data_IF_465212926271
#
_entry.id   IF_465212926271
#
_cell.length_a   1.000
_cell.length_b   1.000
_cell.length_c   1.000
_cell.angle_alpha   90.00
_cell.angle_beta   90.00
_cell.angle_gamma   90.00
#
_symmetry.space_group_name_H-M   'P 1'
#
loop_
_entity.id
_entity.type
_entity.pdbx_description
1 polymer ?
#
# COMPACT_ATOMS: atom_id res chain seq x y z
N UNK A 1 32.99 0.49 40.05
CA UNK A 1 32.14 0.70 39.13
C UNK A 1 31.68 0.10 38.10
N UNK A 2 30.33 -0.47 38.26
CA UNK A 2 29.94 -1.79 37.48
C UNK A 2 30.32 -0.74 35.69
N UNK A 3 30.98 -1.25 34.64
CA UNK A 3 30.37 -1.00 33.42
C UNK A 3 29.41 -0.95 32.72
N UNK A 4 29.04 0.30 32.44
CA UNK A 4 27.84 0.31 31.85
C UNK A 4 27.28 -1.10 30.37
N UNK A 5 26.45 -1.77 30.42
CA UNK A 5 26.12 -2.46 29.32
C UNK A 5 25.80 -1.44 28.21
N UNK A 6 25.28 -1.84 26.97
CA UNK A 6 25.23 -1.58 25.68
C UNK A 6 24.41 -0.47 26.03
N UNK A 7 23.04 -0.79 26.47
CA UNK A 7 21.97 0.08 26.37
C UNK A 7 22.06 1.57 27.28
N UNK A 8 23.13 1.48 28.62
CA UNK A 8 24.06 2.13 29.54
C UNK A 8 25.00 3.22 28.89
N UNK A 9 25.45 2.33 27.75
CA UNK A 9 26.70 3.18 27.11
C UNK A 9 26.06 4.28 26.06
N UNK A 10 25.02 3.61 25.51
CA UNK A 10 24.57 4.63 24.79
C UNK A 10 23.78 5.74 25.51
N UNK A 11 22.90 5.59 26.84
CA UNK A 11 22.18 6.83 27.54
C UNK A 11 23.46 7.24 27.90
N UNK A 12 24.42 7.33 28.52
CA UNK A 12 25.34 8.00 29.01
C UNK A 12 25.26 8.99 27.63
N UNK A 13 26.31 8.37 26.25
CA UNK A 13 26.13 9.52 25.61
C UNK A 13 25.37 10.76 25.45
N UNK A 14 24.07 10.30 25.24
CA UNK A 14 22.93 11.01 24.79
C UNK A 14 22.58 12.67 25.97
N UNK A 15 23.12 11.59 27.47
CA UNK A 15 21.42 12.44 28.21
C UNK A 15 22.35 13.85 29.03
N UNK A 16 23.61 13.71 28.18
CA UNK A 16 24.72 15.27 28.94
C UNK A 16 24.74 16.17 27.06
N UNK A 17 23.61 15.38 26.23
CA UNK A 17 24.18 16.36 25.29
C UNK A 17 22.69 17.11 24.92
N UNK A 18 22.90 18.83 24.37
CA UNK A 18 21.77 19.37 24.16
C UNK A 18 21.26 19.21 23.21
N UNK A 19 21.92 18.36 22.45
CA UNK A 19 20.81 18.47 21.20
C UNK A 19 20.13 16.89 21.15
N UNK A 20 19.94 16.18 21.90
CA UNK A 20 19.05 14.81 22.68
C UNK A 20 17.82 15.95 22.72
N UNK A 21 17.13 16.80 23.02
CA UNK A 21 16.17 17.37 23.30
C UNK A 21 15.36 17.97 22.41
N UNK A 22 16.62 18.43 21.47
CA UNK A 22 16.32 18.90 20.01
C UNK A 22 15.73 17.67 19.06
N UNK A 23 16.98 16.34 19.04
CA UNK A 23 16.30 15.46 17.87
C UNK A 23 15.24 14.97 18.84
N UNK A 24 14.96 14.56 19.99
CA UNK A 24 13.61 14.26 19.94
C UNK A 24 12.54 14.80 19.65
N UNK A 25 12.30 16.17 19.54
CA UNK A 25 11.30 17.30 19.18
C UNK A 25 11.32 17.47 17.61
N UNK A 26 12.36 17.25 16.94
CA UNK A 26 12.13 16.68 15.13
C UNK A 26 11.77 15.60 15.26
N UNK A 27 11.81 14.36 16.09
CA UNK A 27 11.36 13.17 15.61
C UNK A 27 10.10 13.12 16.04
N UNK A 28 9.61 13.84 17.00
CA UNK A 28 8.12 13.84 17.47
C UNK A 28 7.03 14.76 16.19
N UNK A 29 7.73 15.70 15.85
CA UNK A 29 7.49 16.89 14.70
C UNK A 29 7.31 16.10 13.50
N UNK A 30 8.51 15.37 13.20
CA UNK A 30 8.12 14.37 11.81
C UNK A 30 6.48 13.57 11.84
N UNK A 31 6.78 12.91 13.23
CA UNK A 31 5.61 12.02 13.07
C UNK A 31 4.68 12.25 12.80
N UNK A 32 4.28 13.92 13.69
CA UNK A 32 2.97 14.18 13.41
C UNK A 32 2.64 14.58 11.96
N UNK A 33 3.76 15.36 11.30
CA UNK A 33 4.02 15.23 10.06
C UNK A 33 3.37 14.46 9.00
N UNK A 34 3.86 12.99 9.38
CA UNK A 34 3.65 11.89 9.11
C UNK A 34 2.08 11.35 8.95
N UNK A 35 1.41 11.47 10.20
CA UNK A 35 -0.10 11.18 10.21
C UNK A 35 -0.86 12.42 10.07
N UNK A 36 -0.52 13.63 9.47
CA UNK A 36 -1.28 14.86 8.86
C UNK A 36 -0.75 14.67 7.56
N UNK A 37 -0.14 13.92 7.17
CA UNK A 37 -0.14 14.34 5.09
C UNK A 37 -0.03 12.43 4.89
N UNK A 38 -0.10 11.92 5.24
CA UNK A 38 -0.25 10.17 4.75
C UNK A 38 -1.69 10.14 4.36
N UNK A 39 -1.78 10.14 3.39
CA UNK A 39 -3.44 9.73 2.79
C UNK A 39 -3.65 8.62 3.40
N UNK A 40 -4.85 8.77 4.29
CA UNK A 40 -6.06 7.53 4.78
C UNK A 40 -6.66 6.87 3.54
N UNK A 41 -6.82 5.79 3.00
CA UNK A 41 -7.65 5.19 1.89
C UNK A 41 -8.58 4.34 2.76
N UNK A 42 -9.94 4.40 3.08
CA UNK A 42 -10.63 4.10 4.03
C UNK A 42 -11.51 2.85 3.49
N UNK A 43 -11.24 2.76 2.06
CA UNK A 43 -11.38 1.43 1.18
C UNK A 43 -10.48 1.81 0.29
N UNK A 44 -9.75 0.26 0.50
CA UNK A 44 -8.45 0.03 -0.56
C UNK A 44 -8.52 -0.03 -1.74
N UNK A 45 -8.55 0.35 -2.53
CA UNK A 45 -8.59 0.48 -3.62
C UNK A 45 -8.84 -1.08 -4.44
N UNK A 46 -9.72 -1.46 -4.18
CA UNK A 46 -9.10 -3.23 -5.57
C UNK A 46 -9.82 -2.71 -6.61
N UNK A 47 -8.64 -2.07 -7.55
CA UNK A 47 -8.78 -2.43 -9.09
C UNK A 47 -8.44 -3.74 -9.28
N UNK A 48 -9.40 -4.88 -9.59
CA UNK A 48 -8.64 -6.02 -10.06
C UNK A 48 -8.85 -5.48 -11.71
N UNK A 49 -7.61 -6.44 -11.67
CA UNK A 49 -7.71 -5.75 -13.60
C UNK A 49 -8.30 -7.00 -14.90
N UNK A 50 -9.96 -6.52 -14.70
CA UNK A 50 -10.35 -7.33 -15.97
C UNK A 50 -10.53 -6.01 -16.84
N UNK A 51 -10.61 -6.66 -18.29
CA UNK A 51 -10.95 -6.57 -19.85
C UNK A 51 -12.49 -6.76 -20.38
N UNK A 52 -12.83 -6.33 -20.28
CA UNK A 52 -14.51 -6.29 -21.27
C UNK A 52 -14.19 -6.79 -22.85
N UNK A 53 -14.81 -7.44 -22.88
CA UNK A 53 -14.84 -7.91 -24.69
C UNK A 53 -15.97 -7.61 -24.99
N UNK A 54 -16.66 -6.90 -26.01
CA UNK A 54 -17.86 -6.69 -26.14
C UNK A 54 -18.26 -7.09 -28.14
N UNK A 55 -18.79 -8.15 -28.30
CA UNK A 55 -18.95 -8.71 -29.79
C UNK A 55 -20.74 -8.11 -30.16
N UNK A 56 -21.09 -7.56 -30.52
CA UNK A 56 -22.11 -7.39 -31.04
C UNK A 56 -23.04 -8.00 -32.55
N UNK A 57 -23.53 -9.29 -32.19
CA UNK A 57 -23.95 -10.39 -32.73
C UNK A 57 -25.92 -9.99 -32.71
N UNK A 58 -26.06 -9.04 -33.73
CA UNK A 58 -27.77 -8.83 -33.68
C UNK A 58 -28.25 -9.67 -34.53
N UNK A 59 -29.48 -10.44 -34.32
CA UNK A 59 -29.87 -11.02 -34.92
C UNK A 59 -30.25 -12.45 -34.63
N UNK A 60 -29.26 -12.98 -33.90
CA UNK A 60 -28.23 -14.19 -33.66
C UNK A 60 -29.36 -14.62 -32.69
N UNK A 61 -29.89 -15.97 -32.34
CA UNK A 61 -29.94 -17.21 -31.22
C UNK A 61 -28.95 -16.86 -30.14
N UNK A 62 -29.43 -16.73 -28.59
CA UNK A 62 -28.32 -17.10 -27.53
C UNK A 62 -27.83 -18.40 -27.83
N UNK A 63 -28.41 -19.58 -28.46
CA UNK A 63 -27.35 -20.65 -29.18
C UNK A 63 -26.57 -20.59 -29.70
N UNK A 64 -26.70 -19.81 -30.53
CA UNK A 64 -25.86 -19.24 -31.88
C UNK A 64 -24.95 -18.30 -31.17
N UNK A 65 -25.14 -17.24 -30.33
CA UNK A 65 -24.19 -16.83 -30.33
C UNK A 65 -23.43 -17.19 -29.19
N UNK A 66 -23.64 -18.42 -28.24
CA UNK A 66 -22.76 -19.17 -27.30
C UNK A 66 -21.51 -20.15 -28.14
N UNK A 67 -22.48 -21.02 -29.02
CA UNK A 67 -21.44 -21.91 -29.88
C UNK A 67 -20.79 -21.32 -30.84
N UNK A 68 -20.78 -19.71 -31.64
CA UNK A 68 -19.84 -19.23 -32.64
C UNK A 68 -19.22 -18.40 -32.17
N UNK A 69 -19.68 -17.42 -30.90
CA UNK A 69 -18.90 -16.53 -30.07
C UNK A 69 -18.21 -16.35 -29.03
N UNK A 70 -18.98 -17.41 -28.06
CA UNK A 70 -18.62 -16.98 -26.65
C UNK A 70 -17.39 -18.22 -26.43
N UNK A 71 -17.93 -19.48 -26.68
CA UNK A 71 -17.45 -20.63 -26.76
C UNK A 71 -15.60 -20.72 -27.14
N UNK A 72 -15.26 -20.02 -28.45
CA UNK A 72 -13.96 -19.69 -29.25
C UNK A 72 -13.50 -19.07 -28.48
N UNK A 73 -14.40 -17.80 -27.91
CA UNK A 73 -13.31 -16.45 -27.67
C UNK A 73 -12.59 -17.17 -26.47
N UNK A 74 -13.34 -17.42 -25.71
CA UNK A 74 -12.51 -17.93 -24.27
C UNK A 74 -11.86 -19.13 -24.83
N UNK A 75 -11.47 -20.00 -25.21
CA UNK A 75 -10.98 -20.82 -25.73
C UNK A 75 -9.49 -19.96 -26.62
N UNK A 76 -9.44 -18.69 -26.66
CA UNK A 76 -8.32 -18.38 -27.46
C UNK A 76 -7.56 -17.24 -26.13
N UNK A 77 -8.86 -16.60 -25.90
CA UNK A 77 -8.80 -16.10 -24.51
C UNK A 77 -7.48 -16.59 -23.30
#
# INVERSE_FOLDING_TARGET
MSKLGFSGSIAQRFQSTQITPLLALVGLLLGVFAVLVTPREEEPQINVTFANVFIPFPGASAREVESLIASPAEQVL
#
